data_IF_256672844220
#
_entry.id   IF_256672844220
#
_cell.length_a   1.000
_cell.length_b   1.000
_cell.length_c   1.000
_cell.angle_alpha   90.00
_cell.angle_beta   90.00
_cell.angle_gamma   90.00
#
_symmetry.space_group_name_H-M   'P 1'
#
loop_
_entity.id
_entity.type
_entity.pdbx_description
1 polymer ?
#
# COMPACT_ATOMS: atom_id res chain seq x y z
N UNK A 1 10.23 13.67 -42.43
CA UNK A 1 10.04 12.74 -41.68
C UNK A 1 10.90 13.08 -40.52
N UNK A 2 10.57 13.47 -39.64
CA UNK A 2 12.07 14.09 -38.07
C UNK A 2 13.15 12.85 -38.21
N UNK A 3 13.95 12.61 -38.43
CA UNK A 3 14.90 11.83 -38.16
C UNK A 3 15.00 11.38 -36.94
N UNK A 4 14.59 10.29 -36.30
CA UNK A 4 14.40 9.71 -34.73
C UNK A 4 15.97 10.14 -34.02
N UNK A 5 16.34 11.50 -33.48
CA UNK A 5 17.56 11.37 -32.98
C UNK A 5 18.08 10.93 -31.82
N UNK A 6 19.01 10.13 -31.91
CA UNK A 6 19.09 9.15 -30.85
C UNK A 6 19.62 9.65 -29.31
N UNK A 7 19.79 11.03 -29.41
CA UNK A 7 20.15 11.99 -28.13
C UNK A 7 18.44 11.90 -27.46
N UNK A 8 17.37 12.49 -28.76
CA UNK A 8 16.01 13.13 -27.98
C UNK A 8 15.68 11.52 -27.64
N UNK A 9 15.74 10.37 -27.74
CA UNK A 9 15.31 8.89 -27.77
C UNK A 9 15.93 8.28 -26.15
N UNK A 10 17.17 8.54 -25.83
CA UNK A 10 18.24 8.35 -24.95
C UNK A 10 17.15 8.92 -23.92
N UNK A 11 16.88 10.49 -23.98
CA UNK A 11 16.36 11.87 -22.94
C UNK A 11 15.38 11.63 -22.37
N UNK A 12 14.58 10.99 -23.36
CA UNK A 12 13.07 10.50 -23.43
C UNK A 12 13.25 8.83 -22.58
N UNK A 13 13.43 8.08 -22.90
CA UNK A 13 13.97 6.91 -21.99
C UNK A 13 13.99 7.31 -20.46
N UNK A 14 15.64 8.34 -20.38
CA UNK A 14 15.81 8.92 -18.93
C UNK A 14 14.64 9.21 -18.12
N UNK A 15 13.99 9.78 -18.94
CA UNK A 15 12.75 11.15 -18.37
C UNK A 15 12.07 9.96 -17.90
N UNK A 16 11.71 9.02 -18.61
CA UNK A 16 9.98 7.86 -18.03
C UNK A 16 10.98 6.27 -17.46
N UNK A 17 12.10 6.52 -17.24
CA UNK A 17 12.73 5.58 -16.69
C UNK A 17 12.20 4.45 -16.00
N UNK A 18 11.59 4.83 -14.76
CA UNK A 18 10.49 4.19 -14.00
C UNK A 18 9.59 3.83 -14.44
N UNK A 19 9.02 4.43 -15.35
CA UNK A 19 7.66 4.11 -16.18
C UNK A 19 7.90 2.84 -16.74
N UNK A 20 9.06 2.89 -17.38
CA UNK A 20 8.70 2.13 -18.47
C UNK A 20 9.90 0.40 -18.02
N UNK A 21 10.41 0.56 -16.95
CA UNK A 21 10.86 -0.43 -15.84
C UNK A 21 10.00 -0.93 -15.57
N UNK A 22 8.33 -0.82 -14.97
CA UNK A 22 7.39 -0.66 -14.70
C UNK A 22 6.77 -1.42 -15.80
N UNK A 23 5.95 -0.90 -16.71
CA UNK A 23 5.90 -1.47 -17.91
C UNK A 23 6.69 -2.83 -18.31
N UNK A 24 7.74 -2.72 -18.22
CA UNK A 24 8.35 -3.79 -18.43
C UNK A 24 8.34 -5.28 -17.99
N UNK A 25 8.50 -4.47 -16.34
CA UNK A 25 7.93 -5.64 -15.51
C UNK A 25 6.31 -6.26 -15.26
N UNK A 26 5.35 -5.60 -15.29
CA UNK A 26 4.01 -6.12 -16.11
C UNK A 26 4.23 -6.93 -17.06
N UNK A 27 4.68 -6.49 -18.10
CA UNK A 27 4.72 -7.32 -19.52
C UNK A 27 5.23 -8.72 -19.10
N UNK A 28 6.53 -8.77 -18.47
CA UNK A 28 7.31 -9.90 -18.12
C UNK A 28 6.58 -10.56 -16.75
N UNK A 29 5.78 -10.62 -16.26
CA UNK A 29 4.79 -10.90 -15.29
C UNK A 29 3.73 -11.18 -15.95
N UNK A 30 2.86 -10.56 -16.71
CA UNK A 30 2.02 -11.05 -17.44
C UNK A 30 1.58 -12.24 -18.69
N UNK A 31 3.29 -12.40 -18.99
CA UNK A 31 3.68 -13.41 -19.81
C UNK A 31 3.95 -14.88 -18.76
N UNK A 32 4.50 -14.59 -17.77
CA UNK A 32 4.66 -15.61 -16.70
C UNK A 32 3.26 -16.47 -16.28
N UNK A 33 2.48 -15.48 -15.99
CA UNK A 33 0.96 -15.68 -15.32
C UNK A 33 0.11 -14.76 -16.11
N UNK A 34 -0.62 -15.14 -16.77
CA UNK A 34 -1.26 -14.49 -17.24
C UNK A 34 -2.89 -14.60 -16.86
N UNK A 35 -3.09 -14.68 -15.38
CA UNK A 35 -3.77 -14.63 -14.23
C UNK A 35 -3.53 -12.67 -13.86
N UNK A 36 -2.76 -12.05 -13.81
CA UNK A 36 -2.53 -10.77 -13.56
C UNK A 36 -3.68 -9.76 -14.38
N UNK A 37 -3.62 -10.30 -15.38
CA UNK A 37 -4.73 -9.62 -16.55
C UNK A 37 -6.15 -9.56 -15.96
N UNK A 38 -5.90 -10.14 -15.26
CA UNK A 38 -8.29 -10.49 -14.65
C UNK A 38 -8.37 -9.40 -13.89
N UNK A 39 -9.75 -8.91 -14.29
CA UNK A 39 -10.04 -7.69 -13.43
C UNK A 39 -9.76 -7.58 -11.77
N UNK A 40 -10.03 -8.99 -11.53
CA UNK A 40 -10.27 -9.55 -10.09
C UNK A 40 -8.57 -9.38 -9.44
N UNK A 41 -7.63 -9.44 -9.85
CA UNK A 41 -6.28 -8.70 -9.82
C UNK A 41 -6.23 -7.60 -10.02
N UNK A 42 -6.68 -7.18 -11.10
CA UNK A 42 -6.49 -5.37 -11.28
C UNK A 42 -7.36 -4.43 -10.14
N UNK A 43 -8.27 -4.92 -9.24
CA UNK A 43 -9.04 -4.45 -8.59
C UNK A 43 -8.72 -4.38 -7.23
N UNK A 44 -8.04 -5.91 -7.07
CA UNK A 44 -6.82 -5.73 -5.89
C UNK A 44 -6.00 -5.23 -5.40
N UNK A 45 -5.11 -4.99 -6.73
CA UNK A 45 -4.22 -3.88 -6.45
C UNK A 45 -4.68 -2.53 -6.73
N UNK A 46 -5.87 -1.99 -6.97
CA UNK A 46 -6.31 -0.80 -6.88
C UNK A 46 -6.84 -0.54 -5.20
N UNK A 47 -7.20 -1.61 -4.90
CA UNK A 47 -7.96 -1.16 -3.60
C UNK A 47 -6.75 -1.44 -2.25
N UNK A 48 -5.41 -2.27 -2.98
CA UNK A 48 -4.06 -1.97 -1.65
C UNK A 48 -3.12 -0.62 -1.86
N UNK A 49 -3.69 0.09 -3.14
CA UNK A 49 -3.10 1.46 -3.79
C UNK A 49 -4.41 2.43 -3.00
N UNK A 50 -5.19 2.15 -3.15
CA UNK A 50 -6.02 2.97 -2.18
C UNK A 50 -5.83 3.52 -0.82
N UNK A 51 -5.45 2.27 -0.02
CA UNK A 51 -4.91 2.79 1.11
C UNK A 51 -3.32 3.61 1.27
N UNK A 52 -2.94 3.47 0.17
CA UNK A 52 -1.75 4.50 0.34
C UNK A 52 -1.67 5.45 0.02
N UNK A 53 -2.91 6.17 -0.80
CA UNK A 53 -3.32 7.36 -1.56
C UNK A 53 -4.04 8.33 -0.26
N UNK A 54 -4.90 7.14 0.34
CA UNK A 54 -5.26 7.80 1.75
C UNK A 54 -4.54 8.28 2.89
N UNK A 55 -3.42 7.34 3.21
CA UNK A 55 -2.66 7.60 3.78
C UNK A 55 -1.41 9.30 3.20
N UNK A 56 -1.05 9.19 1.79
CA UNK A 56 -0.18 10.03 1.11
C UNK A 56 -1.43 11.32 1.44
N UNK A 57 -2.77 11.33 1.21
CA UNK A 57 -3.29 12.94 1.39
C UNK A 57 -3.66 13.06 3.08
N UNK A 58 -2.82 12.65 4.07
CA UNK A 58 -2.98 12.55 5.43
C UNK A 58 -1.62 13.72 5.82
N UNK A 59 -0.86 12.95 5.04
CA UNK A 59 1.03 13.54 5.01
C UNK A 59 1.65 14.68 4.10
N UNK A 60 0.63 15.18 3.71
CA UNK A 60 0.67 16.39 2.65
C UNK A 60 1.19 17.32 3.14
N UNK A 61 0.80 17.82 4.03
CA UNK A 61 1.60 19.18 4.95
C UNK A 61 3.01 18.71 5.18
N UNK A 62 3.36 17.60 5.22
CA UNK A 62 4.85 17.40 5.90
C UNK A 62 5.53 17.34 4.23
N UNK A 63 4.99 16.77 3.51
CA UNK A 63 6.00 16.55 1.96
C UNK A 63 6.03 18.11 1.30
N UNK A 64 4.89 19.01 1.87
CA UNK A 64 4.76 20.28 1.32
C UNK A 64 6.30 21.34 2.27
N UNK A 65 6.30 20.94 3.21
CA UNK A 65 7.24 21.64 4.31
C UNK A 65 8.78 20.79 3.79
N UNK A 66 8.73 20.39 2.43
CA UNK A 66 9.74 19.48 1.74
C UNK A 66 10.43 18.46 2.67
N UNK A 67 9.73 18.07 3.60
CA UNK A 67 10.16 16.74 4.55
C UNK A 67 9.29 15.19 3.75
N UNK A 68 10.33 14.56 4.49
CA UNK A 68 9.65 12.88 3.57
C UNK A 68 9.11 12.32 4.99
N UNK A 69 8.03 12.09 5.04
CA UNK A 69 7.24 11.02 5.99
C UNK A 69 7.30 10.03 6.06
N UNK A 70 8.28 8.90 6.04
CA UNK A 70 8.37 7.53 6.43
C UNK A 70 7.56 7.19 7.22
N UNK A 71 7.57 7.72 8.49
CA UNK A 71 7.04 7.49 9.59
C UNK A 71 5.00 6.96 9.77
N UNK A 72 4.61 7.85 8.87
CA UNK A 72 3.11 7.35 8.58
C UNK A 72 2.80 5.47 7.83
N UNK A 73 3.73 4.98 7.75
CA UNK A 73 4.00 3.54 7.68
C UNK A 73 4.09 2.68 8.65
N UNK A 74 4.96 3.27 9.74
CA UNK A 74 4.96 2.80 10.86
C UNK A 74 3.78 2.93 12.09
N UNK A 75 2.87 3.83 11.92
CA UNK A 75 1.85 3.80 12.37
C UNK A 75 0.86 3.15 11.48
N UNK A 76 0.21 3.24 10.55
CA UNK A 76 -0.51 1.75 9.70
C UNK A 76 -0.11 0.55 9.84
N UNK A 77 1.20 -0.02 10.30
CA UNK A 77 1.58 -1.12 10.51
C UNK A 77 1.09 -1.13 12.01
N UNK A 78 1.28 -0.29 12.99
CA UNK A 78 0.74 -0.54 14.39
C UNK A 78 -0.72 -0.89 14.24
N UNK A 79 -1.24 0.05 13.41
CA UNK A 79 -3.13 0.25 13.68
C UNK A 79 -3.29 -1.27 13.16
N UNK A 80 -2.55 -1.71 12.05
CA UNK A 80 -3.05 -3.28 11.56
C UNK A 80 -2.55 -3.95 12.09
N UNK A 81 -1.36 -4.25 12.83
CA UNK A 81 -1.12 -5.25 13.98
C UNK A 81 -2.20 -5.26 15.41
N UNK A 82 -2.30 -3.96 15.76
CA UNK A 82 -3.62 -4.24 16.99
C UNK A 82 -5.38 -4.44 16.79
N UNK A 83 -5.59 -3.96 15.48
CA UNK A 83 -6.85 -4.55 14.85
C UNK A 83 -6.82 -5.75 14.32
N UNK A 84 -6.26 -6.33 13.29
CA UNK A 84 -5.64 -8.12 13.12
C UNK A 84 -5.66 -8.58 14.50
N UNK A 85 -4.74 -8.56 15.62
CA UNK A 85 -4.67 -9.40 16.70
C UNK A 85 -6.07 -9.47 17.30
N UNK A 86 -6.94 -8.33 17.60
CA UNK A 86 -8.30 -8.26 18.23
C UNK A 86 -9.23 -8.69 17.70
N UNK A 87 -9.03 -8.64 15.84
CA UNK A 87 -10.50 -9.49 14.96
C UNK A 87 -10.10 -10.90 14.51
N UNK A 88 -10.10 -11.93 15.66
CA UNK A 88 -9.54 -12.61 15.35
C UNK A 88 -11.20 -13.81 14.83
N UNK A 89 -10.87 -14.74 14.13
CA UNK A 89 -11.78 -15.79 14.34
C UNK A 89 -11.99 -16.87 15.48
N UNK A 90 -13.26 -16.94 15.50
CA UNK A 90 -13.39 -18.17 16.87
C UNK A 90 -12.53 -19.51 16.70
N UNK A 91 -13.15 -19.88 15.06
CA UNK A 91 -12.02 -21.61 15.28
C UNK A 91 -10.93 -21.57 14.67
N UNK A 92 -10.04 -20.50 15.26
CA UNK A 92 -8.70 -20.21 14.74
C UNK A 92 -8.27 -20.81 15.95
N UNK A 93 -7.24 -22.10 15.34
CA UNK A 93 -6.18 -22.45 16.21
C UNK A 93 -5.27 -21.70 16.77
N UNK A 94 -4.56 -20.61 16.35
CA UNK A 94 -3.63 -19.94 16.63
C UNK A 94 -3.67 -18.89 16.98
N UNK A 95 -5.07 -18.95 17.91
CA UNK A 95 -5.05 -17.18 18.36
C UNK A 95 -4.56 -16.81 19.11
N UNK A 96 -4.15 -15.25 18.67
CA UNK A 96 -3.26 -14.09 19.55
C UNK A 96 -3.26 -14.19 20.99
N UNK A 97 -5.24 -13.96 21.28
CA UNK A 97 -5.72 -13.78 22.43
C UNK A 97 -6.58 -14.92 22.60
N UNK A 98 -6.35 -16.00 23.31
CA UNK A 98 -7.18 -17.29 23.52
C UNK A 98 -8.71 -16.97 24.31
N UNK A 99 -8.49 -16.28 24.92
CA UNK A 99 -9.52 -16.15 26.28
C UNK A 99 -10.26 -14.73 25.61
N UNK A 100 -9.77 -14.04 24.67
CA UNK A 100 -10.93 -13.00 24.10
C UNK A 100 -11.89 -13.33 23.03
N UNK A 101 -12.83 -13.16 23.28
CA UNK A 101 -14.38 -13.59 22.69
C UNK A 101 -14.24 -12.56 21.39
N UNK A 102 -15.19 -13.06 20.86
CA UNK A 102 -15.60 -11.97 19.49
C UNK A 102 -16.05 -10.51 20.92
N UNK A 103 -15.41 -9.71 20.16
CA UNK A 103 -15.33 -8.32 19.98
C UNK A 103 -15.66 -7.32 19.30
N UNK A 104 -16.48 -6.39 19.67
CA UNK A 104 -17.20 -5.89 18.01
C UNK A 104 -16.19 -4.79 17.28
N UNK A 105 -16.55 -4.87 16.07
CA UNK A 105 -14.96 -3.99 15.44
C UNK A 105 -14.77 -2.53 15.70
N UNK A 106 -15.86 -1.62 16.33
CA UNK A 106 -15.24 -0.66 16.89
C UNK A 106 -14.43 -0.19 17.46
N UNK A 107 -14.49 -1.40 18.64
CA UNK A 107 -13.43 -1.49 19.59
C UNK A 107 -12.05 -1.08 19.07
N UNK A 108 -11.90 -2.67 18.49
CA UNK A 108 -10.22 -2.25 17.68
C UNK A 108 -9.66 -1.21 17.01
N UNK A 109 -11.18 -0.97 16.58
CA UNK A 109 -11.02 0.72 15.73
C UNK A 109 -10.58 1.98 16.60
N UNK A 110 -11.18 1.94 17.47
CA UNK A 110 -10.99 3.10 18.81
C UNK A 110 -9.65 3.37 19.14
N UNK A 111 -9.30 1.45 19.47
CA UNK A 111 -8.11 1.86 20.01
C UNK A 111 -6.80 1.73 19.35
N UNK A 112 -6.81 1.69 18.05
CA UNK A 112 -5.92 1.27 16.91
C UNK A 112 -5.70 3.37 16.99
N UNK A 113 -6.87 3.66 16.55
CA UNK A 113 -6.67 5.31 16.90
C UNK A 113 -5.81 6.03 17.85
N UNK A 114 -6.41 5.47 19.05
CA UNK A 114 -5.91 6.36 20.17
C UNK A 114 -4.17 5.49 20.60
N UNK A 115 -4.01 4.29 20.44
CA UNK A 115 -2.73 4.07 20.42
C UNK A 115 -1.84 4.66 19.45
N UNK A 116 -2.43 4.51 18.01
CA UNK A 116 -1.96 5.81 17.31
C UNK A 116 -1.43 7.26 17.35
N UNK A 117 -2.78 7.65 17.67
CA UNK A 117 -2.68 8.99 18.16
C UNK A 117 -1.27 9.63 19.20
N UNK A 118 -1.44 8.21 20.60
CA UNK A 118 -0.51 8.27 21.64
C UNK A 118 0.88 7.90 21.56
N UNK A 119 1.55 7.53 19.86
CA UNK A 119 3.29 6.89 19.51
C UNK A 119 3.35 7.76 17.96
N UNK A 120 2.01 8.33 17.50
CA UNK A 120 2.40 9.26 16.15
C UNK A 120 2.92 10.41 16.46
#
# INVERSE_FOLDING_TARGET
>A
MEMLNAKKVKQFVMDKAIFLVLLLLVVVIAIINPRILRLQVLRDILMMSSTKIIMALGMMFVILTGGVDLGGGRLVGMAAVISASMLQTADYVRRFYPDLGQVPVILPILLAVAVGTLFG
#
